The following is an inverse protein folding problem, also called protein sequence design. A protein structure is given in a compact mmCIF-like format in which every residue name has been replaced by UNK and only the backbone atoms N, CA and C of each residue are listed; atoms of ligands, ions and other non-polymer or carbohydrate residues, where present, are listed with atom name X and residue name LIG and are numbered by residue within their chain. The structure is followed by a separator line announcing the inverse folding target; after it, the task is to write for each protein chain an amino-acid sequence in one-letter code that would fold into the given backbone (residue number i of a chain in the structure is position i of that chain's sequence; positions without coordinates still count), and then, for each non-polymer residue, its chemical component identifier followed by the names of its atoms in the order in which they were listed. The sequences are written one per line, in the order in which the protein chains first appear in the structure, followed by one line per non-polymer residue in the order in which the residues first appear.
data_IF_238602058836
#
_entry.id   IF_238602058836
#
_cell.length_a   1.000
_cell.length_b   1.000
_cell.length_c   1.000
_cell.angle_alpha   90.00
_cell.angle_beta   90.00
_cell.angle_gamma   90.00
#
_symmetry.space_group_name_H-M   'P 1'
#
loop_
_entity.id
_entity.type
_entity.pdbx_description
1 polymer ?
#
# COMPACT_ATOMS: atom_id res chain seq x y z
N UNK A 1 19.22 8.65 -5.16
CA UNK A 1 20.20 8.52 -5.08
C UNK A 1 20.46 7.94 -3.66
N UNK A 2 20.65 8.39 -2.53
CA UNK A 2 21.42 8.08 -1.33
C UNK A 2 20.35 7.43 -0.26
N UNK A 3 18.42 7.46 -1.26
CA UNK A 3 17.58 6.90 -0.04
C UNK A 3 17.51 5.91 -0.87
N UNK A 4 17.68 5.81 -1.89
CA UNK A 4 17.12 4.68 -2.86
C UNK A 4 18.11 3.25 -3.16
N UNK A 5 19.24 3.65 -3.10
CA UNK A 5 20.45 2.45 -3.76
C UNK A 5 20.51 1.84 -2.28
N UNK A 6 20.57 2.06 -1.60
CA UNK A 6 20.63 1.02 -0.33
C UNK A 6 19.73 -0.18 -0.18
N UNK A 7 18.55 0.53 -0.01
CA UNK A 7 17.54 -0.12 -0.31
C UNK A 7 16.92 -0.89 -1.64
N UNK A 8 17.76 -0.95 -2.84
CA UNK A 8 17.59 -2.04 -4.35
C UNK A 8 19.06 -3.03 -3.49
N UNK A 9 20.00 -2.70 -3.35
CA UNK A 9 21.54 -3.11 -2.75
C UNK A 9 20.87 -4.35 -1.83
N UNK A 10 19.94 -4.06 -0.91
CA UNK A 10 19.21 -5.02 0.02
C UNK A 10 18.45 -6.17 -0.69
N UNK A 11 18.32 -5.89 -2.00
CA UNK A 11 17.30 -6.95 -3.12
C UNK A 11 18.50 -7.61 -3.74
N UNK A 12 18.75 -6.35 -4.45
CA UNK A 12 19.98 -6.94 -5.82
C UNK A 12 21.60 -6.59 -5.45
N UNK A 13 22.40 -7.38 -4.95
CA UNK A 13 23.74 -6.82 -4.46
C UNK A 13 24.49 -6.39 -5.35
N UNK A 14 25.19 -5.55 -5.16
CA UNK A 14 26.03 -5.15 -6.26
C UNK A 14 25.55 -4.23 -7.55
N UNK A 15 23.92 -3.92 -7.58
CA UNK A 15 23.37 -2.88 -7.79
C UNK A 15 24.34 -1.35 -7.42
N UNK A 16 24.44 -0.45 -8.53
CA UNK A 16 24.66 1.29 -8.36
C UNK A 16 24.56 2.13 -9.26
N UNK A 17 23.76 2.94 -8.63
CA UNK A 17 23.07 4.10 -9.79
C UNK A 17 25.17 4.60 -9.96
N UNK A 18 25.05 5.10 -11.37
CA UNK A 18 26.20 5.40 -12.02
C UNK A 18 25.69 7.03 -12.54
N UNK A 19 24.60 7.29 -13.13
CA UNK A 19 23.84 8.65 -13.91
C UNK A 19 21.99 8.25 -13.91
N UNK A 20 21.70 9.20 -13.01
CA UNK A 20 19.96 9.53 -12.96
C UNK A 20 19.81 10.59 -13.70
N UNK A 21 19.13 10.83 -14.84
CA UNK A 21 18.69 12.13 -15.84
C UNK A 21 17.40 12.06 -15.60
N UNK A 22 16.57 12.95 -15.31
CA UNK A 22 15.11 12.93 -15.26
C UNK A 22 14.43 13.05 -16.44
N UNK A 23 15.09 13.97 -17.45
CA UNK A 23 14.96 14.13 -18.79
C UNK A 23 14.13 15.56 -18.27
N UNK A 24 13.37 16.02 -19.51
CA UNK A 24 12.91 17.46 -19.70
C UNK A 24 11.61 17.92 -20.20
N UNK A 25 10.56 16.08 -20.44
CA UNK A 25 8.82 16.17 -19.61
C UNK A 25 8.62 16.46 -18.54
N UNK A 26 7.86 17.36 -18.27
CA UNK A 26 7.14 17.69 -17.29
C UNK A 26 6.18 16.79 -16.65
N UNK A 27 6.11 16.38 -15.40
CA UNK A 27 4.67 15.83 -15.43
C UNK A 27 3.47 16.35 -15.06
N UNK A 28 2.53 16.00 -15.50
CA UNK A 28 0.79 16.91 -15.61
C UNK A 28 0.36 16.33 -14.34
N UNK A 29 -0.23 17.39 -13.82
CA UNK A 29 -1.20 17.63 -12.73
C UNK A 29 -2.57 17.38 -13.14
N UNK A 30 -3.64 16.03 -12.86
CA UNK A 30 -5.26 16.44 -13.20
C UNK A 30 -5.70 16.10 -12.22
N UNK A 31 -6.70 16.30 -11.99
CA UNK A 31 -8.14 15.78 -11.28
C UNK A 31 -7.99 15.92 -9.94
N UNK A 32 -7.44 17.25 -9.61
CA UNK A 32 -7.18 17.84 -8.34
C UNK A 32 -8.08 18.02 -7.26
N UNK A 33 -8.52 17.57 -6.18
CA UNK A 33 -9.65 17.40 -5.38
C UNK A 33 -9.21 17.68 -3.80
N UNK A 34 -9.69 18.63 -3.59
CA UNK A 34 -8.90 19.49 -2.27
C UNK A 34 -10.22 18.42 -1.15
N UNK A 35 -9.59 18.28 0.07
CA UNK A 35 -10.39 17.98 1.10
C UNK A 35 -10.15 19.57 2.13
N UNK A 36 -11.06 20.48 2.59
CA UNK A 36 -10.74 21.35 3.75
C UNK A 36 -11.55 21.09 4.87
N UNK A 37 -11.93 19.79 4.79
CA UNK A 37 -12.66 19.32 6.64
C UNK A 37 -11.73 17.33 6.88
N UNK A 38 -10.35 18.34 6.98
CA UNK A 38 -9.59 17.30 7.13
C UNK A 38 -9.91 16.98 9.18
N UNK A 39 -9.63 16.07 9.91
CA UNK A 39 -9.67 16.06 11.19
C UNK A 39 -8.76 17.08 12.14
N UNK A 40 -7.88 17.06 11.66
CA UNK A 40 -6.83 18.47 11.73
C UNK A 40 -7.16 19.28 11.02
N UNK A 41 -7.71 20.86 12.29
CA UNK A 41 -7.73 21.91 11.48
C UNK A 41 -7.12 22.73 10.97
N UNK A 42 -5.98 22.39 10.71
CA UNK A 42 -4.27 23.10 10.43
C UNK A 42 -4.36 22.26 8.64
N UNK A 43 -4.60 21.50 8.21
CA UNK A 43 -4.12 21.05 7.32
C UNK A 43 -4.59 20.96 5.74
N UNK A 44 -4.18 21.18 4.91
CA UNK A 44 -5.14 21.16 3.35
C UNK A 44 -4.30 19.89 3.01
N UNK A 45 -5.79 19.02 2.25
CA UNK A 45 -5.18 17.73 1.96
C UNK A 45 -5.87 17.75 0.51
N UNK A 46 -4.96 17.49 -0.61
CA UNK A 46 -5.48 17.72 -2.02
C UNK A 46 -4.75 16.28 -2.46
N UNK A 47 -6.13 15.57 -3.08
CA UNK A 47 -5.71 14.24 -3.91
C UNK A 47 -5.68 15.73 -5.56
N UNK A 48 -4.33 14.48 -5.98
CA UNK A 48 -4.00 14.97 -7.44
C UNK A 48 -3.57 13.95 -8.25
N UNK A 49 -4.37 13.45 -9.64
CA UNK A 49 -3.97 12.87 -10.42
C UNK A 49 -2.46 12.60 -11.16
N UNK A 50 -1.75 12.24 -10.67
CA UNK A 50 -0.02 12.58 -11.16
C UNK A 50 0.39 11.57 -12.52
N UNK A 51 0.28 12.21 -14.00
CA UNK A 51 0.68 11.73 -15.12
C UNK A 51 2.01 11.94 -15.09
N UNK A 52 3.41 11.11 -15.40
CA UNK A 52 4.57 11.34 -16.01
C UNK A 52 4.59 10.51 -17.41
N UNK A 53 5.02 10.71 -18.21
CA UNK A 53 5.55 9.78 -19.47
C UNK A 53 6.43 10.32 -20.08
N UNK A 54 7.92 10.37 -19.32
CA UNK A 54 8.79 11.20 -20.31
C UNK A 54 10.46 10.45 -20.35
N UNK A 55 11.07 11.37 -20.99
CA UNK A 55 12.24 10.95 -20.94
C UNK A 55 13.37 10.48 -19.92
N UNK A 56 12.92 9.90 -19.03
CA UNK A 56 14.01 9.40 -17.97
C UNK A 56 14.79 8.66 -18.26
N UNK A 57 16.67 8.95 -18.30
CA UNK A 57 17.71 7.75 -18.13
C UNK A 57 18.22 7.85 -17.26
N UNK A 58 18.03 6.17 -17.07
CA UNK A 58 18.63 5.92 -15.71
C UNK A 58 20.05 4.82 -15.87
N UNK A 59 21.10 5.23 -15.80
CA UNK A 59 22.14 4.41 -16.24
C UNK A 59 22.55 3.23 -15.02
N UNK A 60 22.68 2.68 -14.90
CA UNK A 60 23.07 1.78 -13.63
C UNK A 60 24.02 0.43 -13.71
N UNK A 61 25.10 0.20 -12.80
CA UNK A 61 25.98 -1.05 -12.73
C UNK A 61 25.61 -2.29 -11.84
N UNK A 62 25.77 -3.46 -12.59
CA UNK A 62 25.30 -4.42 -11.87
C UNK A 62 26.76 -5.40 -12.38
N UNK A 63 27.60 -5.50 -11.13
CA UNK A 63 28.73 -6.00 -11.20
C UNK A 63 29.60 -5.55 -12.48
N UNK A 64 30.12 -5.43 -13.25
CA UNK A 64 30.61 -5.49 -14.48
C UNK A 64 29.43 -5.24 -15.97
N UNK A 65 28.45 -5.66 -15.44
CA UNK A 65 27.47 -5.56 -16.44
C UNK A 65 27.06 -4.04 -16.29
N UNK A 66 26.38 -2.88 -17.29
CA UNK A 66 25.71 -1.81 -17.51
C UNK A 66 24.34 -1.79 -17.98
N UNK A 67 23.66 -1.80 -17.42
CA UNK A 67 22.01 -1.55 -17.30
C UNK A 67 21.34 -0.08 -17.09
N UNK A 68 20.57 -0.09 -18.56
CA UNK A 68 19.97 1.24 -18.64
C UNK A 68 18.22 1.19 -18.42
N UNK A 69 17.49 1.90 -17.99
CA UNK A 69 16.84 2.11 -17.67
C UNK A 69 16.05 3.68 -18.91
N UNK A 70 15.12 3.19 -19.60
CA UNK A 70 14.18 4.72 -20.66
C UNK A 70 12.96 4.75 -20.70
N UNK A 71 12.70 5.76 -21.25
CA UNK A 71 11.09 5.70 -21.39
C UNK A 71 9.87 5.47 -20.17
N UNK A 72 10.48 6.18 -19.12
CA UNK A 72 9.40 5.78 -17.84
C UNK A 72 8.36 6.24 -18.09
N UNK A 73 7.16 5.76 -17.32
CA UNK A 73 5.81 6.37 -17.48
C UNK A 73 5.65 5.93 -16.01
N UNK A 74 4.65 6.79 -15.22
CA UNK A 74 3.97 6.54 -14.23
C UNK A 74 2.70 7.66 -14.01
N UNK A 75 1.83 6.88 -13.72
CA UNK A 75 0.44 7.26 -13.25
C UNK A 75 -0.39 6.63 -11.76
N UNK A 76 -0.76 7.55 -11.22
CA UNK A 76 -1.34 7.61 -10.05
C UNK A 76 -1.98 8.46 -9.36
N UNK A 77 -2.29 8.02 -8.08
CA UNK A 77 -3.29 9.14 -7.33
C UNK A 77 -2.12 9.53 -5.81
N UNK A 78 -1.75 10.90 -6.26
CA UNK A 78 -0.85 11.53 -5.53
C UNK A 78 -1.62 12.27 -4.30
N UNK A 79 -1.28 11.82 -3.05
CA UNK A 79 -1.62 12.94 -1.88
C UNK A 79 -1.11 13.67 -1.49
N UNK A 80 -1.13 15.06 -1.66
CA UNK A 80 0.24 16.36 -1.03
C UNK A 80 -0.89 16.78 0.22
N UNK A 81 -0.56 16.40 1.49
CA UNK A 81 -0.84 16.99 2.93
C UNK A 81 0.11 18.46 3.51
N UNK A 82 -0.29 19.46 3.29
CA UNK A 82 0.04 20.57 3.41
C UNK A 82 -0.44 20.96 5.12
N UNK A 83 0.79 20.63 5.71
CA UNK A 83 0.94 21.13 7.41
C UNK A 83 0.89 22.68 7.34
N UNK A 84 -0.13 23.31 8.63
CA UNK A 84 0.08 24.89 8.34
C UNK A 84 0.01 25.14 9.93
N UNK A 85 0.80 24.41 10.46
CA UNK A 85 0.84 24.71 12.00
C UNK A 85 1.56 26.17 12.52
N UNK A 86 1.69 27.02 11.83
CA UNK A 86 2.60 27.87 12.17
C UNK A 86 2.11 29.57 11.22
N UNK A 87 1.73 30.16 12.43
CA UNK A 87 1.34 31.92 12.05
C UNK A 87 2.63 32.65 11.50
N UNK A 88 3.79 31.91 11.33
CA UNK A 88 4.88 33.03 11.00
C UNK A 88 4.90 32.36 8.77
N UNK A 89 5.08 33.25 8.19
CA UNK A 89 5.67 32.86 6.77
C UNK A 89 7.66 32.03 6.63
N UNK A 90 7.19 31.08 5.90
CA UNK A 90 5.94 30.50 5.38
C UNK A 90 5.01 29.93 6.09
N UNK A 91 3.70 29.96 6.02
CA UNK A 91 2.98 29.48 6.77
C UNK A 91 2.55 27.92 7.17
N UNK A 92 3.18 27.83 5.94
CA UNK A 92 3.40 26.06 5.96
C UNK A 92 4.64 25.32 6.75
N UNK A 93 4.42 24.29 7.38
CA UNK A 93 5.41 23.85 8.01
C UNK A 93 6.02 22.60 7.60
N UNK A 94 4.97 21.65 7.09
CA UNK A 94 5.59 20.84 6.42
C UNK A 94 5.00 20.74 4.93
N UNK A 95 5.21 19.91 3.96
CA UNK A 95 4.86 18.88 3.33
C UNK A 95 4.59 17.39 2.94
N UNK A 96 4.20 16.81 2.85
CA UNK A 96 3.56 15.19 2.90
C UNK A 96 3.24 14.47 1.63
N UNK A 97 3.99 13.92 1.19
CA UNK A 97 3.46 13.49 -0.30
C UNK A 97 3.63 12.03 -0.38
N UNK A 98 2.28 11.05 -0.50
CA UNK A 98 2.66 9.77 -0.64
C UNK A 98 1.36 9.20 -1.73
N UNK A 99 1.08 8.49 -2.55
CA UNK A 99 0.54 7.69 -3.18
C UNK A 99 -0.93 7.27 -2.12
N UNK A 100 -1.67 6.66 -3.09
CA UNK A 100 -2.88 6.47 -2.12
C UNK A 100 -2.90 4.97 -2.27
N UNK A 101 -2.16 4.54 -3.39
CA UNK A 101 -2.56 3.01 -3.93
C UNK A 101 -1.10 3.04 -4.64
N UNK A 102 -0.80 1.66 -4.98
CA UNK A 102 0.33 1.40 -5.94
C UNK A 102 0.30 1.86 -7.20
N UNK A 103 1.23 3.19 -7.77
CA UNK A 103 1.15 3.81 -9.22
C UNK A 103 1.37 2.48 -10.03
N UNK A 104 0.68 2.94 -11.41
CA UNK A 104 1.26 1.94 -12.29
C UNK A 104 2.32 3.03 -12.98
N UNK A 105 3.44 1.52 -13.08
CA UNK A 105 5.42 2.24 -13.67
C UNK A 105 5.56 1.35 -14.73
N UNK A 106 6.09 1.85 -15.81
CA UNK A 106 6.46 0.63 -16.69
C UNK A 106 7.43 2.11 -17.14
N UNK A 107 8.53 0.89 -17.94
CA UNK A 107 9.90 1.96 -17.66
C UNK A 107 10.23 0.89 -19.11
N UNK A 108 11.43 1.08 -20.15
CA UNK A 108 11.80 0.18 -21.21
C UNK A 108 13.78 -0.19 -20.30
N UNK A 109 14.25 -1.48 -20.71
CA UNK A 109 15.02 -1.41 -20.56
C UNK A 109 15.98 -1.16 -21.70
N UNK A 110 17.50 -1.03 -21.41
CA UNK A 110 18.07 -0.69 -22.76
C UNK A 110 19.35 -1.17 -21.94
N UNK A 111 20.15 -1.53 -23.32
CA UNK A 111 21.54 -2.59 -22.97
C UNK A 111 20.74 -4.45 -22.64
N UNK A 112 19.86 -4.39 -23.30
CA UNK A 112 18.79 -5.89 -23.10
C UNK A 112 20.01 -6.64 -23.31
N UNK A 113 20.92 -6.87 -24.49
CA UNK A 113 21.59 -7.65 -24.55
C UNK A 113 22.47 -8.33 -23.91
N UNK A 114 22.91 -7.12 -22.83
CA UNK A 114 23.27 -8.20 -21.26
C UNK A 114 22.50 -8.49 -20.33
N UNK A 115 21.66 -8.45 -20.53
CA UNK A 115 20.66 -8.90 -19.75
C UNK A 115 19.95 -10.52 -20.00
N UNK A 116 19.97 -10.41 -21.21
CA UNK A 116 19.88 -11.68 -21.79
C UNK A 116 20.67 -12.71 -21.06
N UNK A 117 21.47 -12.20 -20.68
CA UNK A 117 23.09 -13.35 -20.02
C UNK A 117 23.05 -13.57 -18.97
N UNK A 118 21.87 -13.10 -18.48
CA UNK A 118 21.01 -13.60 -16.76
C UNK A 118 19.88 -13.76 -16.79
N UNK A 119 19.23 -14.87 -16.88
CA UNK A 119 17.63 -15.12 -16.99
C UNK A 119 17.06 -15.03 -15.71
N UNK A 120 16.00 -13.86 -15.63
CA UNK A 120 14.86 -13.57 -14.44
C UNK A 120 15.51 -12.14 -13.60
N UNK A 121 16.68 -11.75 -14.57
CA UNK A 121 17.24 -10.01 -14.13
C UNK A 121 16.00 -8.90 -14.32
N UNK A 122 15.32 -9.17 -15.65
CA UNK A 122 14.59 -8.49 -15.81
C UNK A 122 13.20 -8.03 -14.90
N UNK A 123 12.49 -9.58 -14.16
CA UNK A 123 11.48 -9.75 -13.65
C UNK A 123 11.97 -9.10 -12.09
N UNK A 124 13.26 -9.17 -11.50
CA UNK A 124 13.65 -9.09 -10.37
C UNK A 124 13.69 -7.45 -10.18
N UNK A 125 14.30 -6.93 -11.52
CA UNK A 125 14.79 -5.36 -11.45
C UNK A 125 12.93 -5.02 -11.50
N UNK A 126 12.19 -5.22 -11.83
CA UNK A 126 10.88 -5.11 -12.02
C UNK A 126 10.52 -4.75 -10.43
N UNK A 127 10.26 -6.08 -9.95
CA UNK A 127 9.56 -6.41 -8.58
C UNK A 127 10.43 -5.51 -7.75
N UNK A 128 12.06 -5.69 -7.47
CA UNK A 128 12.49 -4.20 -6.76
C UNK A 128 11.78 -2.97 -6.64
N UNK A 129 11.54 -2.52 -8.12
CA UNK A 129 11.23 -1.13 -7.85
C UNK A 129 10.02 -0.79 -7.70
N UNK A 130 9.18 -2.27 -7.95
CA UNK A 130 7.53 -2.29 -7.26
C UNK A 130 7.61 -2.11 -5.72
N UNK A 131 8.46 -2.88 -5.25
CA UNK A 131 8.60 -3.00 -3.56
C UNK A 131 9.78 -1.63 -3.19
N UNK A 132 10.44 -1.14 -3.75
CA UNK A 132 11.02 0.66 -3.33
C UNK A 132 9.60 1.61 -3.64
N UNK A 133 8.93 1.48 -4.10
CA UNK A 133 7.76 2.50 -4.12
C UNK A 133 6.85 2.14 -3.31
N UNK A 134 6.20 0.97 -3.13
CA UNK A 134 5.49 -0.09 -1.47
C UNK A 134 6.57 0.40 -0.30
N UNK A 135 7.67 0.62 -0.16
CA UNK A 135 8.66 1.29 1.00
C UNK A 135 8.95 2.92 1.11
N UNK A 136 8.34 3.52 0.44
CA UNK A 136 9.01 4.86 0.34
C UNK A 136 8.31 5.43 -0.30
N UNK A 137 7.14 5.38 -0.61
CA UNK A 137 6.02 7.04 -0.92
C UNK A 137 4.47 5.81 -1.34
N UNK A 138 3.95 4.86 -0.99
CA UNK A 138 2.77 4.63 -0.67
C UNK A 138 2.58 4.43 1.04
N UNK A 139 1.45 4.30 1.54
CA UNK A 139 0.51 4.89 2.64
C UNK A 139 1.20 3.05 3.48
N UNK A 140 1.91 3.64 4.59
CA UNK A 140 1.89 4.48 5.42
C UNK A 140 2.84 5.57 5.16
N UNK A 141 4.32 5.18 3.92
CA UNK A 141 5.33 5.60 3.56
C UNK A 141 5.08 6.99 3.18
N UNK A 142 5.52 7.84 3.75
CA UNK A 142 5.37 9.74 3.08
C UNK A 142 7.02 9.92 2.98
N UNK A 143 6.93 10.83 1.91
CA UNK A 143 7.80 12.19 1.75
C UNK A 143 7.85 13.13 2.28
N UNK A 144 8.45 13.46 3.44
CA UNK A 144 7.94 14.54 4.41
C UNK A 144 9.06 15.45 3.78
N UNK A 145 8.83 16.90 3.27
CA UNK A 145 9.83 18.33 3.30
C UNK A 145 9.08 19.65 4.14
N UNK A 146 10.06 18.79 5.32
CA UNK A 146 10.09 20.05 6.34
C UNK A 146 10.86 21.52 6.05
N UNK A 147 10.00 22.83 6.33
CA UNK A 147 10.92 23.84 6.13
C UNK A 147 11.19 24.55 6.95
N UNK A 148 11.30 24.21 8.15
CA UNK A 148 11.94 24.70 9.30
C UNK A 148 12.38 23.54 10.13
N UNK A 149 13.97 23.79 10.90
CA UNK A 149 14.67 22.69 11.33
C UNK A 149 13.86 22.50 12.80
N UNK A 150 13.03 23.12 13.42
CA UNK A 150 13.16 23.10 15.21
C UNK A 150 11.45 22.11 14.95
N UNK A 151 11.38 21.46 13.63
CA UNK A 151 10.13 20.41 13.32
C UNK A 151 10.54 19.12 13.27
N UNK A 152 9.60 18.53 15.08
CA UNK A 152 9.88 17.26 15.20
C UNK A 152 9.49 16.29 14.14
N UNK A 153 10.31 15.48 13.61
CA UNK A 153 10.54 14.61 12.13
C UNK A 153 9.58 13.58 12.39
N UNK A 154 9.59 13.31 13.57
CA UNK A 154 9.88 11.90 14.13
C UNK A 154 7.87 11.71 14.46
N UNK A 155 7.09 13.32 14.85
CA UNK A 155 5.39 13.13 14.61
C UNK A 155 4.99 13.36 13.66
N UNK A 156 5.90 13.79 12.34
CA UNK A 156 5.62 13.99 11.33
C UNK A 156 5.57 12.50 10.43
N UNK A 157 6.79 11.68 10.90
CA UNK A 157 6.72 10.05 10.51
C UNK A 157 5.61 9.40 11.04
N UNK A 158 5.24 9.31 12.48
CA UNK A 158 4.03 8.62 13.14
C UNK A 158 3.39 10.03 13.56
N UNK A 159 2.34 9.97 13.42
CA UNK A 159 1.66 11.02 13.60
C UNK A 159 0.72 10.44 14.56
N UNK A 160 0.18 11.02 15.48
CA UNK A 160 -1.08 10.83 16.17
C UNK A 160 -1.83 10.08 15.40
N UNK A 161 -2.44 8.69 15.42
CA UNK A 161 -3.81 7.92 15.02
C UNK A 161 -5.03 9.25 15.07
N UNK A 162 -5.96 8.85 14.17
CA UNK A 162 -7.27 9.61 14.37
C UNK A 162 -8.04 8.91 14.43
N UNK A 163 -7.87 7.87 14.86
CA UNK A 163 -9.25 6.86 15.43
C UNK A 163 -8.18 5.78 16.43
N UNK A 164 -8.88 4.61 16.68
CA UNK A 164 -8.50 3.62 17.30
C UNK A 164 -9.63 2.47 16.44
N UNK A 165 -9.29 1.32 15.25
CA UNK A 165 -10.32 0.89 15.14
C UNK A 165 -10.13 -0.73 15.61
N UNK A 166 -11.31 -0.91 16.34
CA UNK A 166 -11.02 -2.58 17.27
C UNK A 166 -12.09 -3.24 16.35
N UNK A 167 -11.45 -4.59 16.18
CA UNK A 167 -12.33 -5.69 15.59
C UNK A 167 -12.14 -6.38 15.82
N UNK A 168 -13.79 -7.10 16.12
CA UNK A 168 -14.37 -8.55 17.12
C UNK A 168 -14.68 -9.64 15.48
N UNK A 169 -14.06 -10.68 15.31
CA UNK A 169 -14.10 -11.56 14.59
C UNK A 169 -14.33 -12.78 15.17
N UNK A 170 -16.49 -13.01 15.27
CA UNK A 170 -16.70 -13.52 16.38
C UNK A 170 -17.24 -14.84 15.90
N UNK A 171 -17.62 -15.30 14.29
CA UNK A 171 -17.90 -16.39 13.97
C UNK A 171 -18.28 -16.42 12.17
N UNK A 172 -18.45 -17.24 11.65
CA UNK A 172 -19.19 -17.66 10.27
C UNK A 172 -19.92 -18.94 10.37
N UNK A 173 -20.94 -18.33 9.28
CA UNK A 173 -21.93 -19.57 9.39
C UNK A 173 -22.33 -20.21 7.41
N UNK A 174 -22.38 -21.35 7.67
CA UNK A 174 -22.32 -21.86 6.02
C UNK A 174 -21.17 -21.65 5.13
N UNK A 175 -19.75 -21.45 5.67
CA UNK A 175 -19.17 -21.28 5.07
C UNK A 175 -18.63 -22.22 3.85
N UNK A 176 -18.55 -21.84 2.62
CA UNK A 176 -18.59 -22.72 1.16
C UNK A 176 -17.71 -23.88 1.57
N UNK A 177 -17.49 -25.28 1.11
CA UNK A 177 -16.98 -25.96 0.89
C UNK A 177 -16.35 -26.11 -0.60
N UNK A 178 -15.18 -26.46 -0.59
CA UNK A 178 -13.95 -26.72 -1.78
C UNK A 178 -14.94 -27.24 -2.21
N UNK A 179 -15.59 -28.24 -3.17
CA UNK A 179 -16.25 -28.41 -4.18
C UNK A 179 -15.65 -29.05 -5.40
N UNK A 180 -14.36 -29.81 -5.35
CA UNK A 180 -13.88 -30.16 -6.51
C UNK A 180 -13.68 -31.89 -6.41
N UNK A 181 -14.62 -32.81 -6.54
CA UNK A 181 -14.75 -33.81 -6.92
C UNK A 181 -16.07 -35.07 -6.48
N UNK A 182 -16.50 -35.29 -7.54
CA UNK A 182 -17.69 -36.56 -7.14
C UNK A 182 -16.94 -37.68 -6.53
N UNK A 183 -15.83 -38.07 -5.76
CA UNK A 183 -15.71 -39.32 -5.42
C UNK A 183 -14.65 -38.57 -4.30
N UNK A 184 -14.95 -38.39 -3.31
CA UNK A 184 -14.21 -39.02 -1.92
C UNK A 184 -14.80 -38.57 -0.48
N UNK A 185 -14.58 -39.08 0.35
CA UNK A 185 -15.40 -39.19 1.94
C UNK A 185 -14.59 -37.98 2.84
N UNK A 186 -14.42 -37.18 3.20
CA UNK A 186 -14.24 -36.50 3.94
C UNK A 186 -13.14 -35.07 3.69
N UNK A 187 -14.15 -34.19 3.50
CA UNK A 187 -13.44 -32.71 3.30
C UNK A 187 -12.69 -32.32 4.64
N UNK A 188 -11.14 -31.72 4.50
CA UNK A 188 -10.99 -30.91 5.55
C UNK A 188 -11.24 -29.82 5.35
N UNK A 189 -11.89 -29.03 6.28
CA UNK A 189 -12.71 -27.46 6.24
C UNK A 189 -11.39 -26.69 7.45
N UNK A 190 -10.62 -26.34 6.86
CA UNK A 190 -10.35 -25.49 7.69
C UNK A 190 -9.69 -24.29 7.73
N UNK A 191 -10.82 -23.26 8.21
CA UNK A 191 -11.71 -21.95 7.79
C UNK A 191 -10.74 -21.06 8.39
N UNK A 192 -10.50 -19.35 7.97
CA UNK A 192 -9.60 -18.98 8.76
C UNK A 192 -10.10 -17.56 8.02
N UNK A 193 -9.45 -15.75 8.32
CA UNK A 193 -9.75 -15.05 7.87
C UNK A 193 -8.36 -14.35 8.23
N UNK A 194 -8.49 -13.32 6.64
CA UNK A 194 -7.18 -12.25 6.94
C UNK A 194 -8.02 -10.77 6.78
N UNK A 195 -7.67 -10.12 7.78
CA UNK A 195 -7.72 -9.00 7.93
C UNK A 195 -6.86 -7.83 7.44
N UNK A 196 -6.95 -6.92 6.95
CA UNK A 196 -6.46 -6.19 5.89
C UNK A 196 -7.04 -4.50 6.48
N UNK A 197 -6.22 -3.53 7.10
CA UNK A 197 -6.52 -2.38 6.67
C UNK A 197 -4.96 -1.51 6.51
N UNK A 198 -5.31 -1.02 5.40
CA UNK A 198 -3.75 -0.40 5.00
C UNK A 198 -2.78 -1.24 5.10
N UNK A 199 -1.98 -1.57 5.44
CA UNK A 199 -0.46 -1.99 5.94
C UNK A 199 -0.54 -3.54 6.81
N UNK A 200 -1.64 -3.15 7.91
CA UNK A 200 -1.56 -4.53 8.82
C UNK A 200 -2.60 -5.31 8.36
N UNK A 201 -1.91 -6.42 8.66
CA UNK A 201 -2.30 -7.41 8.03
C UNK A 201 -2.35 -8.15 9.61
N UNK A 202 -3.69 -8.95 9.83
CA UNK A 202 -3.84 -10.11 11.21
C UNK A 202 -4.43 -11.35 10.03
N UNK A 203 -4.07 -12.81 11.02
CA UNK A 203 -4.66 -14.13 10.68
C UNK A 203 -5.22 -14.44 11.86
N UNK A 204 -6.27 -15.18 11.77
CA UNK A 204 -7.22 -15.83 12.73
C UNK A 204 -6.35 -17.25 13.05
N UNK A 205 -6.90 -17.61 14.22
CA UNK A 205 -6.79 -19.03 14.42
C UNK A 205 -7.47 -19.82 13.10
N UNK A 206 -7.41 -20.95 12.72
CA UNK A 206 -7.74 -21.82 11.98
C UNK A 206 -8.92 -23.12 12.97
N UNK A 207 -9.98 -22.75 12.19
CA UNK A 207 -11.32 -23.71 12.79
C UNK A 207 -11.74 -24.45 11.77
N UNK A 208 -11.58 -25.66 12.22
CA UNK A 208 -11.65 -27.07 11.67
C UNK A 208 -13.29 -27.33 10.98
N UNK A 209 -14.40 -26.25 10.99
CA UNK A 209 -15.60 -26.18 10.80
C UNK A 209 -16.04 -25.57 9.54
N UNK A 210 -16.93 -25.09 9.11
CA UNK A 210 -17.97 -24.32 7.88
C UNK A 210 -18.22 -23.59 8.70
N UNK A 211 -19.00 -23.77 10.34
CA UNK A 211 -19.08 -22.71 10.88
C UNK A 211 -18.17 -22.38 11.94
N UNK A 212 -17.21 -21.51 12.13
CA UNK A 212 -16.30 -21.37 13.08
C UNK A 212 -16.74 -20.25 13.77
N UNK A 213 -15.51 -20.72 14.95
CA UNK A 213 -15.87 -19.77 16.12
C UNK A 213 -14.83 -19.07 16.51
N UNK A 214 -14.25 -18.04 15.90
CA UNK A 214 -12.41 -17.13 16.11
C UNK A 214 -12.67 -16.55 17.44
N UNK A 215 -13.89 -15.83 18.19
CA UNK A 215 -13.61 -14.89 18.96
C UNK A 215 -12.38 -14.18 19.03
N UNK A 216 -12.30 -13.78 18.21
CA UNK A 216 -11.00 -13.01 18.12
C UNK A 216 -10.66 -11.36 18.27
N UNK A 217 -10.30 -10.93 18.88
CA UNK A 217 -10.22 -8.99 18.52
C UNK A 217 -9.20 -8.83 18.30
N UNK A 218 -9.22 -7.70 17.31
CA UNK A 218 -7.78 -6.85 16.64
C UNK A 218 -7.98 -5.53 17.06
N UNK A 219 -7.12 -4.47 17.16
CA UNK A 219 -6.93 -3.21 17.87
C UNK A 219 -5.78 -2.80 16.62
N UNK A 220 -6.75 -1.63 15.88
CA UNK A 220 -5.47 -1.47 14.78
C UNK A 220 -5.96 0.69 14.57
N UNK A 221 -4.71 1.22 14.90
CA UNK A 221 -4.59 2.59 15.36
C UNK A 221 -5.18 2.93 13.60
N UNK A 222 -5.94 4.03 13.68
CA UNK A 222 -6.03 4.84 12.20
C UNK A 222 -5.99 5.79 12.09
N UNK A 223 -4.93 6.04 11.04
CA UNK A 223 -4.47 7.28 10.38
C UNK A 223 -5.20 8.23 9.88
N UNK A 224 -6.09 7.76 8.63
CA UNK A 224 -7.20 8.28 7.85
C UNK A 224 -8.49 7.56 7.58
N UNK A 225 -8.99 7.89 8.37
CA UNK A 225 -10.30 6.80 8.75
C UNK A 225 -11.46 7.48 7.26
N UNK A 226 -11.25 8.63 7.03
CA UNK A 226 -11.74 8.88 5.24
C UNK A 226 -11.66 8.21 3.87
N UNK A 227 -10.46 7.76 3.98
CA UNK A 227 -10.12 6.83 3.27
C UNK A 227 -9.73 5.69 3.28
N UNK A 228 -9.11 5.37 4.39
CA UNK A 228 -8.35 3.42 4.85
C UNK A 228 -10.06 2.89 4.70
N UNK A 229 -9.57 1.85 4.10
CA UNK A 229 -10.86 0.85 4.35
C UNK A 229 -10.28 -0.51 5.04
N UNK A 230 -11.16 -1.38 5.81
CA UNK A 230 -11.24 -2.70 6.36
C UNK A 230 -11.46 -3.74 5.03
N UNK A 231 -10.96 -4.65 5.05
CA UNK A 231 -10.76 -5.83 4.49
C UNK A 231 -10.72 -7.13 5.07
N UNK A 232 -12.05 -7.59 4.95
CA UNK A 232 -11.86 -9.11 5.46
C UNK A 232 -12.30 -10.19 4.95
N UNK A 233 -11.13 -11.17 4.87
CA UNK A 233 -11.33 -12.05 3.68
C UNK A 233 -10.95 -13.63 3.98
N UNK A 234 -12.17 -14.95 3.96
CA UNK A 234 -12.38 -16.06 4.70
C UNK A 234 -11.83 -16.72 3.51
N UNK A 235 -10.85 -17.69 4.12
CA UNK A 235 -10.25 -18.80 3.42
C UNK A 235 -10.48 -20.15 3.97
N UNK A 236 -10.23 -21.16 3.18
CA UNK A 236 -10.31 -22.59 3.49
C UNK A 236 -9.34 -23.24 2.91
N UNK A 237 -8.07 -23.81 3.58
CA UNK A 237 -7.25 -24.87 3.58
C UNK A 237 -7.35 -26.25 3.41
N UNK A 238 -7.50 -26.71 1.99
CA UNK A 238 -7.68 -27.68 2.10
C UNK A 238 -6.29 -28.49 0.79
N UNK A 239 -6.18 -29.83 1.81
CA UNK A 239 -4.36 -30.34 1.07
C UNK A 239 -3.46 -29.44 1.09
N UNK A 240 -2.87 -28.36 1.63
CA UNK A 240 -2.61 -27.48 2.39
C UNK A 240 -2.30 -25.97 1.52
N UNK A 241 -3.65 -26.08 0.19
CA UNK A 241 -3.83 -25.12 -0.73
C UNK A 241 -4.96 -24.58 0.06
N UNK A 242 -4.28 -23.15 0.00
CA UNK A 242 -5.55 -22.19 0.65
C UNK A 242 -6.62 -21.09 -0.42
N UNK A 243 -7.71 -21.69 -0.54
CA UNK A 243 -9.01 -21.64 -1.53
C UNK A 243 -9.95 -20.04 -0.55
N UNK A 244 -10.19 -19.21 -1.35
CA UNK A 244 -10.70 -18.06 -1.28
C UNK A 244 -12.03 -18.36 -1.34
N UNK A 245 -12.86 -17.84 0.10
CA UNK A 245 -14.44 -18.09 0.14
C UNK A 245 -14.83 -16.93 -0.39
N UNK A 246 -14.43 -15.57 0.13
CA UNK A 246 -15.06 -14.40 -0.04
C UNK A 246 -14.67 -13.08 0.62
N UNK A 247 -15.01 -12.00 0.53
CA UNK A 247 -14.48 -10.68 0.83
C UNK A 247 -15.52 -10.18 1.45
N UNK A 248 -15.13 -8.96 2.31
CA UNK A 248 -16.21 -7.81 2.87
C UNK A 248 -15.24 -6.76 2.95
N UNK A 249 -15.37 -5.75 2.63
CA UNK A 249 -15.17 -4.50 2.31
C UNK A 249 -15.94 -3.14 3.15
N UNK A 250 -15.31 -2.67 4.04
CA UNK A 250 -16.06 -1.68 4.68
C UNK A 250 -15.33 -0.52 4.89
N UNK A 251 -16.16 0.89 4.15
CA UNK A 251 -15.23 1.82 4.34
C UNK A 251 -14.95 2.88 5.76
N UNK A 252 -13.78 2.32 6.08
CA UNK A 252 -14.09 3.39 7.42
C UNK A 252 -14.69 4.86 7.68
N UNK A 253 -14.71 5.52 6.48
CA UNK A 253 -15.65 6.48 6.77
C UNK A 253 -17.02 6.46 7.22
N UNK A 254 -17.71 5.39 6.95
CA UNK A 254 -19.40 5.23 6.60
C UNK A 254 -19.26 4.95 8.25
N UNK A 255 -18.57 4.07 8.96
CA UNK A 255 -18.65 3.57 10.54
C UNK A 255 -18.12 4.93 11.13
N UNK A 256 -17.31 5.73 10.82
CA UNK A 256 -17.51 7.03 11.75
C UNK A 256 -18.37 7.93 11.22
N UNK A 257 -19.25 8.34 10.02
CA UNK A 257 -19.73 9.80 9.33
C UNK A 257 -21.23 9.54 10.14
N UNK A 258 -21.55 7.79 10.39
CA UNK A 258 -23.31 7.89 10.50
C UNK A 258 -23.48 7.55 12.18
N UNK A 259 -22.42 8.01 13.10
CA UNK A 259 -22.25 8.11 14.02
C UNK A 259 -22.74 7.21 15.12
N UNK A 260 -22.60 5.75 14.14
CA UNK A 260 -22.86 4.33 14.88
C UNK A 260 -21.87 3.99 15.58
N UNK A 261 -20.55 4.90 15.64
CA UNK A 261 -19.11 4.09 16.28
C UNK A 261 -18.73 2.77 16.58
N UNK A 262 -19.88 1.88 15.78
CA UNK A 262 -19.68 0.32 16.43
C UNK A 262 -20.89 0.18 15.25
N UNK A 263 -20.69 -1.27 14.83
CA UNK A 263 -21.36 -2.02 14.47
C UNK A 263 -21.21 -3.51 14.40
N UNK A 264 -22.05 -3.79 14.77
CA UNK A 264 -22.41 -5.70 14.83
C UNK A 264 -23.64 -5.62 14.01
N UNK A 265 -23.23 -6.52 12.91
CA UNK A 265 -23.74 -7.35 11.74
C UNK A 265 -22.74 -8.49 11.46
N UNK A 266 -24.02 -9.32 10.76
CA UNK A 266 -23.84 -10.52 9.21
C UNK A 266 -23.92 -9.79 8.53
N UNK A 267 -22.52 -9.98 7.24
CA UNK A 267 -22.42 -9.92 6.52
C UNK A 267 -22.25 -11.10 5.08
N UNK A 268 -22.98 -10.94 4.36
CA UNK A 268 -23.00 -12.43 3.35
C UNK A 268 -21.33 -12.12 2.70
N UNK A 269 -20.58 -13.73 2.31
CA UNK A 269 -18.76 -13.23 1.81
C UNK A 269 -19.44 -13.43 0.41
N UNK A 270 -19.20 -12.06 -0.37
CA UNK A 270 -19.17 -11.77 -1.65
C UNK A 270 -17.81 -11.93 -2.33
N UNK A 271 -18.22 -12.81 -3.53
CA UNK A 271 -17.05 -13.66 -4.58
C UNK A 271 -16.43 -12.27 -4.95
#
# INVERSE_FOLDING_TARGET
KNIIEPEIKKQISGLSFEQINLGDFRPRLDGIKIYKNSIHSNEIILDIELFYGGDIQIKMKYYSLKIGIKSFYLHGQLRLVIKSNISKIPFISALELFFLRIPIIHFDLTDIANLIEIPGLYNLLILSFERLLQTFIVVPNRLIIAFFNDIDINQLKFPKPDAMLRIDIIEGKNLSKYNHSLFRKKYSINTFVIINVGQYKFITHTQKTNNPKWYETFEIPIEQPNIQQLQISVFNTALGIDYYIGTLNISLYSIRSNNKNFVDQWDACSL
#
